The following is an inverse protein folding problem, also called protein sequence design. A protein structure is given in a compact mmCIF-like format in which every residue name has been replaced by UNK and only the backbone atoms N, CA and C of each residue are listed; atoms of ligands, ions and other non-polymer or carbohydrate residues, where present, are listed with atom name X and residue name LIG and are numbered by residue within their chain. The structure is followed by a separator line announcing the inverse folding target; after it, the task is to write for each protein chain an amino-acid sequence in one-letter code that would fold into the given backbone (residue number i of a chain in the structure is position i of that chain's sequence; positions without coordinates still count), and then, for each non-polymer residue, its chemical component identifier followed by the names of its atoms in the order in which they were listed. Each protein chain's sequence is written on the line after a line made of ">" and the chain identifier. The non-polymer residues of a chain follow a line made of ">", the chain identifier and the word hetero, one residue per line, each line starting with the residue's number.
data_IF_300894943256
#
_entry.id   IF_300894943256
#
_cell.length_a   1.000
_cell.length_b   1.000
_cell.length_c   1.000
_cell.angle_alpha   90.00
_cell.angle_beta   90.00
_cell.angle_gamma   90.00
#
_symmetry.space_group_name_H-M   'P 1'
#
loop_
_entity.id
_entity.type
_entity.pdbx_description
1 polymer ?
#
# COMPACT_ATOMS: atom_id res chain seq x y z
N UNK A 1 4.12 0.43 -12.55
CA UNK A 1 5.84 0.41 -12.46
C UNK A 1 5.87 -1.31 -12.52
N UNK A 2 6.66 -1.37 -13.21
CA UNK A 2 7.85 -2.66 -13.55
C UNK A 2 8.87 -2.33 -12.95
N UNK A 3 9.59 -3.73 -11.78
CA UNK A 3 10.69 -3.64 -11.16
C UNK A 3 11.14 -4.98 -12.11
N UNK A 4 12.76 -4.28 -12.44
CA UNK A 4 13.66 -5.57 -12.82
C UNK A 4 13.56 -6.79 -12.20
N UNK A 5 12.96 -6.78 -10.91
CA UNK A 5 13.02 -8.29 -10.04
C UNK A 5 11.67 -9.00 -10.21
N UNK A 6 10.63 -8.25 -11.53
CA UNK A 6 9.73 -9.35 -11.66
C UNK A 6 8.58 -9.05 -11.07
N UNK A 7 8.41 -8.02 -9.74
CA UNK A 7 7.58 -7.39 -9.42
C UNK A 7 6.87 -6.58 -10.07
N UNK A 8 5.42 -6.28 -10.23
CA UNK A 8 4.70 -5.02 -10.48
C UNK A 8 4.06 -4.75 -9.91
N UNK A 9 4.00 -3.08 -9.63
CA UNK A 9 3.31 -2.69 -8.79
C UNK A 9 1.87 -1.61 -9.69
N UNK A 10 0.96 -1.16 -9.09
CA UNK A 10 0.27 -0.18 -9.39
C UNK A 10 -0.07 0.89 -8.33
N UNK A 11 0.56 2.22 -8.68
CA UNK A 11 -0.25 3.24 -7.54
C UNK A 11 -1.61 4.09 -8.12
N UNK A 12 -2.14 4.04 -7.35
CA UNK A 12 -3.10 5.23 -7.80
C UNK A 12 -3.10 6.57 -7.16
N UNK A 13 -2.59 7.65 -7.99
CA UNK A 13 -2.06 9.05 -7.46
C UNK A 13 -3.63 9.66 -6.94
N UNK A 14 -4.64 9.03 -7.66
CA UNK A 14 -6.26 10.18 -6.79
C UNK A 14 -7.03 9.22 -6.22
N UNK A 15 -6.32 7.96 -5.06
CA UNK A 15 -6.47 7.61 -4.16
C UNK A 15 -5.46 7.36 -3.49
N UNK A 16 -4.14 7.87 -3.85
CA UNK A 16 -3.11 7.84 -2.51
C UNK A 16 -2.98 6.07 -1.57
N UNK A 17 -2.65 5.43 -2.58
CA UNK A 17 -2.48 3.88 -2.57
C UNK A 17 -1.89 2.78 -3.44
N UNK A 18 -1.47 1.97 -3.36
CA UNK A 18 -0.86 0.56 -4.11
C UNK A 18 -2.31 0.04 -4.75
N UNK A 19 -2.79 -0.34 -5.55
CA UNK A 19 -4.04 -1.23 -6.45
C UNK A 19 -3.69 -1.98 -6.37
N UNK A 20 -2.51 -2.79 -7.29
CA UNK A 20 -2.35 -3.92 -7.33
C UNK A 20 -0.68 -4.65 -7.13
N UNK A 21 -0.84 -5.66 -7.29
CA UNK A 21 0.38 -6.26 -6.64
C UNK A 21 0.85 -7.49 -7.88
N UNK A 22 1.58 -7.37 -8.50
CA UNK A 22 1.38 -8.85 -9.51
C UNK A 22 2.90 -9.13 -9.78
N UNK A 23 2.93 -10.47 -10.53
CA UNK A 23 4.86 -10.86 -10.58
C UNK A 23 4.76 -11.21 -12.98
N UNK A 24 5.31 -11.56 -12.99
CA UNK A 24 5.89 -11.63 -14.64
C UNK A 24 5.52 -10.50 -15.11
N UNK A 25 5.11 -10.59 -16.33
CA UNK A 25 4.77 -9.21 -17.61
C UNK A 25 4.38 -8.35 -16.84
N UNK A 26 4.41 -7.42 -17.39
CA UNK A 26 4.21 -5.70 -16.99
C UNK A 26 3.08 -5.52 -17.51
N UNK A 27 2.81 -4.67 -18.69
CA UNK A 27 1.49 -4.15 -19.58
C UNK A 27 1.99 -4.16 -20.40
N UNK A 28 1.04 -4.39 -21.37
CA UNK A 28 1.26 -4.19 -23.15
C UNK A 28 0.76 -2.50 -23.29
N UNK A 29 1.95 -2.00 -23.61
CA UNK A 29 1.31 -0.33 -23.73
C UNK A 29 1.16 -0.33 -25.80
N UNK A 30 0.85 -1.14 -26.58
CA UNK A 30 1.00 -1.10 -27.50
C UNK A 30 -1.03 -0.64 -27.80
N UNK A 31 -1.56 -1.01 -27.13
CA UNK A 31 -2.90 -0.65 -27.11
C UNK A 31 -3.32 1.04 -26.84
N UNK A 32 -2.43 1.81 -26.64
CA UNK A 32 -2.48 3.07 -26.23
C UNK A 32 -1.81 4.33 -27.03
N UNK A 33 -1.24 3.26 -28.40
CA UNK A 33 -0.70 4.13 -29.59
C UNK A 33 -2.10 5.13 -30.07
N UNK A 34 -2.82 4.64 -30.01
CA UNK A 34 -3.96 4.89 -30.96
C UNK A 34 -5.19 5.82 -30.84
N UNK A 35 -5.04 6.21 -28.92
CA UNK A 35 -6.19 7.05 -28.33
C UNK A 35 -5.43 7.24 -26.95
N UNK A 36 -6.26 8.54 -26.55
CA UNK A 36 -5.89 9.28 -25.56
C UNK A 36 -6.14 8.46 -23.98
N UNK A 37 -5.34 7.35 -24.02
CA UNK A 37 -5.48 6.75 -22.61
C UNK A 37 -6.35 6.77 -21.95
N UNK A 38 -7.59 6.02 -22.19
CA UNK A 38 -8.95 5.80 -21.33
C UNK A 38 -8.76 4.75 -20.96
N UNK A 39 -8.89 4.12 -19.88
CA UNK A 39 -9.39 2.55 -19.63
C UNK A 39 -8.33 1.88 -18.90
N UNK A 40 -8.72 1.05 -17.97
CA UNK A 40 -8.34 0.12 -16.58
C UNK A 40 -7.92 -1.07 -17.97
N UNK A 41 -6.69 -1.24 -17.83
CA UNK A 41 -6.01 -1.88 -18.60
C UNK A 41 -4.85 -3.19 -17.78
N UNK A 42 -5.61 -4.37 -17.55
CA UNK A 42 -5.11 -5.74 -16.31
C UNK A 42 -4.00 -5.42 -16.88
N UNK A 43 -3.11 -6.26 -15.29
CA UNK A 43 -2.17 -7.28 -15.88
C UNK A 43 -2.15 -8.19 -16.63
N UNK A 44 -0.85 -8.08 -17.48
CA UNK A 44 -0.47 -9.06 -18.35
C UNK A 44 -0.02 -10.38 -17.36
N UNK A 45 0.78 -10.47 -16.47
CA UNK A 45 1.45 -11.50 -15.35
C UNK A 45 0.40 -11.61 -14.58
N UNK A 46 1.12 -12.84 -14.06
CA UNK A 46 0.65 -13.84 -12.91
C UNK A 46 0.48 -13.55 -11.49
N UNK A 47 -0.44 -13.82 -10.55
CA UNK A 47 -0.74 -13.67 -9.26
C UNK A 47 -0.88 -12.14 -8.53
N UNK A 48 -1.51 -12.05 -9.26
CA UNK A 48 -2.61 -10.76 -9.40
C UNK A 48 -3.02 -10.18 -7.66
N UNK A 49 -2.29 -10.01 -7.06
CA UNK A 49 -3.19 -9.00 -5.34
C UNK A 49 -3.42 -8.01 -5.83
N UNK A 50 -4.90 -7.68 -5.35
CA UNK A 50 -6.11 -6.27 -5.47
C UNK A 50 -5.20 -5.86 -3.96
N UNK A 51 -4.92 -4.90 -3.84
CA UNK A 51 -4.82 -3.97 -2.43
C UNK A 51 -6.09 -2.95 -2.29
N UNK A 52 -6.61 -2.83 -3.04
CA UNK A 52 -7.96 -1.60 -3.10
C UNK A 52 -7.57 -0.62 -4.12
N UNK A 53 -8.82 -0.12 -4.35
CA UNK A 53 -8.74 1.05 -5.25
C UNK A 53 -9.27 1.80 -4.06
N UNK A 54 -8.34 2.23 -3.29
CA UNK A 54 -8.74 3.48 -2.00
C UNK A 54 -7.09 4.15 -1.37
N UNK A 55 -7.54 4.55 -0.46
CA UNK A 55 -6.50 5.58 -0.11
C UNK A 55 -5.81 4.39 1.12
N UNK A 56 -4.51 4.47 0.96
CA UNK A 56 -3.71 3.43 1.89
C UNK A 56 -3.63 3.76 3.28
N UNK A 57 -3.80 5.12 3.61
CA UNK A 57 -4.08 5.56 5.10
C UNK A 57 -5.14 6.03 5.24
N UNK A 58 -6.08 5.99 6.38
CA UNK A 58 -6.91 6.81 6.94
C UNK A 58 -6.96 7.13 8.39
N UNK A 59 -7.93 8.15 8.92
CA UNK A 59 -8.69 8.66 10.09
C UNK A 59 -9.43 8.33 10.91
N UNK A 60 -9.81 7.31 11.37
CA UNK A 60 -11.16 6.67 11.50
C UNK A 60 -11.87 6.82 13.17
N UNK A 61 -12.88 6.94 13.53
CA UNK A 61 -13.46 7.12 14.72
C UNK A 61 -13.14 5.73 15.32
N UNK A 62 -13.44 4.56 15.01
CA UNK A 62 -13.11 3.64 15.75
C UNK A 62 -12.98 2.23 14.77
N UNK A 63 -12.88 1.15 14.95
CA UNK A 63 -12.49 -0.10 14.40
C UNK A 63 -13.90 -0.46 13.11
N UNK A 64 -14.79 -0.07 13.23
CA UNK A 64 -15.80 -0.50 13.06
C UNK A 64 -16.66 0.49 11.68
N UNK A 65 -14.97 1.56 11.79
CA UNK A 65 -15.70 2.90 10.86
C UNK A 65 -15.65 2.73 9.33
N UNK A 66 -16.49 3.10 8.38
CA UNK A 66 -16.54 2.53 7.24
C UNK A 66 -15.21 3.41 6.16
N UNK A 67 -14.44 2.81 5.81
CA UNK A 67 -12.82 3.56 5.32
C UNK A 67 -13.54 4.41 4.42
N UNK A 68 -12.78 5.30 4.30
CA UNK A 68 -12.67 6.64 3.04
C UNK A 68 -13.10 6.44 1.58
N UNK A 69 -13.89 7.09 0.61
CA UNK A 69 -14.16 6.50 -0.32
C UNK A 69 -14.83 7.95 -0.70
N UNK A 70 -14.39 8.12 -2.32
CA UNK A 70 -14.77 9.13 -3.49
C UNK A 70 -14.28 10.25 -3.45
N UNK A 71 -14.43 11.28 -3.47
CA UNK A 71 -13.61 12.90 -3.62
C UNK A 71 -12.61 12.96 -2.35
N UNK A 72 -11.79 11.84 -2.05
CA UNK A 72 -10.81 12.10 -1.43
C UNK A 72 -10.02 13.62 -1.06
N UNK A 73 -9.53 14.47 -2.11
CA UNK A 73 -9.24 15.64 -2.08
C UNK A 73 -10.08 16.43 -1.23
N UNK A 74 -11.18 16.42 -1.34
CA UNK A 74 -12.26 17.29 -0.14
C UNK A 74 -11.97 16.35 0.58
N UNK A 75 -11.57 15.44 1.53
CA UNK A 75 -11.08 14.50 2.51
C UNK A 75 -9.92 14.65 2.96
N UNK A 76 -8.67 15.80 2.33
CA UNK A 76 -8.11 15.92 3.16
C UNK A 76 -6.86 15.52 2.36
N UNK A 77 -6.81 14.72 1.17
CA UNK A 77 -5.73 13.74 0.79
C UNK A 77 -5.09 14.78 -0.57
N UNK A 78 -3.73 14.79 -0.46
CA UNK A 78 -3.23 15.43 -1.33
C UNK A 78 -1.80 14.27 -2.11
N UNK A 79 -1.57 14.18 -3.43
CA UNK A 79 -0.77 13.72 -3.78
C UNK A 79 0.37 14.87 -3.96
N UNK A 80 1.77 14.47 -3.50
CA UNK A 80 2.83 15.64 -3.46
C UNK A 80 3.87 14.81 -4.65
N UNK A 81 3.36 13.45 -5.11
CA UNK A 81 4.52 13.54 -6.16
C UNK A 81 5.16 11.94 -6.01
N UNK A 82 6.62 11.75 -6.57
CA UNK A 82 7.11 10.91 -6.53
C UNK A 82 8.48 11.34 -6.82
N UNK A 83 9.69 10.65 -6.17
CA UNK A 83 10.51 10.33 -6.75
C UNK A 83 11.68 9.32 -6.78
N UNK A 84 12.10 9.03 -7.72
CA UNK A 84 13.19 7.98 -8.21
C UNK A 84 14.79 8.19 -7.51
N UNK A 85 14.69 7.08 -6.93
CA UNK A 85 15.66 6.66 -5.75
C UNK A 85 17.11 5.47 -6.80
N UNK A 86 17.95 4.58 -5.38
CA UNK A 86 18.51 3.85 -6.46
C UNK A 86 17.55 3.10 -7.25
N UNK A 87 18.75 2.86 -8.45
CA UNK A 87 18.01 1.30 -9.00
C UNK A 87 16.61 1.95 -9.57
N UNK A 88 16.32 3.38 -9.76
CA UNK A 88 15.39 3.85 -10.12
C UNK A 88 13.72 3.51 -9.97
N UNK A 89 13.91 3.12 -8.36
CA UNK A 89 13.05 2.53 -7.68
C UNK A 89 11.87 3.56 -7.17
N UNK A 90 10.86 4.15 -7.40
CA UNK A 90 10.37 5.42 -6.87
C UNK A 90 9.57 5.03 -5.23
N UNK A 91 9.81 6.50 -4.88
CA UNK A 91 9.09 6.60 -3.54
C UNK A 91 8.05 7.61 -3.46
N UNK A 92 6.60 7.13 -3.31
CA UNK A 92 5.43 8.05 -3.36
C UNK A 92 5.47 9.10 -2.05
N UNK A 93 4.73 10.10 -2.50
CA UNK A 93 4.84 11.58 -1.41
C UNK A 93 3.30 11.95 -1.66
N UNK A 94 2.49 11.71 -0.51
CA UNK A 94 1.68 12.45 -0.02
C UNK A 94 1.00 12.69 1.16
N UNK A 95 -0.45 13.16 1.67
CA UNK A 95 -0.70 13.13 2.59
C UNK A 95 -1.96 13.55 2.96
N UNK A 96 -2.49 13.10 3.80
CA UNK A 96 -3.57 13.41 4.57
C UNK A 96 -3.66 14.13 6.15
N UNK A 97 -4.57 15.56 5.45
CA UNK A 97 -4.31 16.82 6.59
C UNK A 97 -3.08 17.26 6.56
N UNK A 98 -2.28 16.36 7.78
CA UNK A 98 -1.06 17.32 7.66
C UNK A 98 -0.15 16.45 7.96
N UNK A 99 -0.51 15.21 8.15
CA UNK A 99 0.16 13.78 8.02
C UNK A 99 0.55 13.45 6.63
N UNK A 100 2.15 13.68 6.50
CA UNK A 100 2.74 13.21 5.00
C UNK A 100 3.19 11.77 5.89
N UNK A 101 3.04 11.58 4.55
CA UNK A 101 3.75 10.13 4.13
C UNK A 101 4.72 9.86 2.96
N UNK A 102 5.49 9.28 2.99
CA UNK A 102 6.57 8.30 2.25
C UNK A 102 6.30 6.73 1.95
N UNK A 103 6.07 6.22 1.07
CA UNK A 103 5.75 5.31 0.80
C UNK A 103 6.52 4.50 -0.15
N UNK A 104 7.56 3.64 0.20
CA UNK A 104 8.73 2.82 -0.79
C UNK A 104 8.35 1.72 -1.36
N UNK A 105 7.57 0.85 -2.11
CA UNK A 105 7.77 -0.42 -2.57
C UNK A 105 9.00 -0.79 -3.03
N UNK A 106 9.43 -2.01 -2.87
CA UNK A 106 11.24 -2.46 -2.97
C UNK A 106 10.64 -3.95 -2.87
N UNK A 107 10.81 -4.27 -4.25
CA UNK A 107 11.18 -5.73 -4.51
C UNK A 107 12.62 -6.75 -4.05
N UNK A 108 12.41 -7.59 -3.67
CA UNK A 108 13.61 -8.21 -3.19
C UNK A 108 14.35 -8.94 -4.39
N UNK A 109 15.36 -8.09 -4.37
CA UNK A 109 16.93 -8.54 -5.91
C UNK A 109 16.95 -10.10 -5.65
N UNK A 110 16.52 -10.73 -4.94
CA UNK A 110 16.82 -12.22 -5.10
C UNK A 110 15.92 -13.26 -4.90
N UNK A 111 15.13 -13.10 -5.15
CA UNK A 111 13.36 -13.65 -4.38
C UNK A 111 13.19 -14.92 -6.06
N UNK A 112 13.69 -14.64 -6.22
CA UNK A 112 13.85 -15.73 -7.84
C UNK A 112 12.55 -15.18 -8.87
N UNK A 113 11.63 -16.32 -9.27
CA UNK A 113 10.42 -16.34 -9.94
C UNK A 113 9.18 -15.27 -9.38
N UNK A 114 8.86 -15.88 -8.17
CA UNK A 114 8.17 -14.52 -7.55
C UNK A 114 8.28 -13.70 -6.10
N UNK A 115 9.19 -13.08 -6.20
CA UNK A 115 10.01 -12.24 -5.26
C UNK A 115 8.89 -11.71 -4.36
N UNK A 116 9.41 -11.62 -2.84
CA UNK A 116 8.64 -10.81 -2.25
C UNK A 116 8.82 -9.09 -2.45
N UNK A 117 7.62 -8.78 -2.31
CA UNK A 117 7.93 -7.06 -2.44
C UNK A 117 7.79 -6.48 -0.84
N UNK A 118 8.73 -5.93 -0.06
CA UNK A 118 8.83 -5.37 1.19
C UNK A 118 8.24 -3.62 0.24
N UNK A 119 7.28 -3.00 1.35
CA UNK A 119 6.96 -1.73 1.39
C UNK A 119 7.13 -1.26 2.71
N UNK A 120 7.76 0.01 2.92
CA UNK A 120 7.82 0.92 4.10
C UNK A 120 7.28 1.73 3.77
N UNK A 121 6.51 2.37 4.74
CA UNK A 121 5.76 3.66 4.75
C UNK A 121 6.25 4.33 6.14
N UNK A 122 6.45 5.51 5.87
CA UNK A 122 7.01 6.28 7.05
C UNK A 122 5.99 7.72 7.38
N UNK A 123 5.85 7.74 8.12
CA UNK A 123 4.46 9.05 8.56
C UNK A 123 5.18 9.76 9.39
N UNK A 124 4.87 11.22 8.82
CA UNK A 124 5.17 12.19 9.92
C UNK A 124 4.07 13.57 10.15
N UNK A 125 3.84 13.92 11.00
CA UNK A 125 3.20 15.14 11.65
C UNK A 125 4.06 16.05 12.65
N UNK A 126 3.50 17.29 12.66
CA UNK A 126 3.63 18.18 13.27
C UNK A 126 2.80 18.07 14.93
N UNK A 127 1.60 17.45 14.84
CA UNK A 127 0.97 17.09 15.58
C UNK A 127 0.44 15.46 16.01
N UNK A 128 -0.15 15.26 17.52
CA UNK A 128 -0.56 14.26 17.99
C UNK A 128 -1.63 13.35 16.84
N UNK A 129 -1.29 11.78 16.74
CA UNK A 129 -2.70 11.40 15.75
C UNK A 129 -2.56 9.82 16.41
N UNK A 130 -4.03 9.97 17.01
CA UNK A 130 -4.17 8.78 18.00
C UNK A 130 -5.19 7.85 16.88
N UNK A 131 -5.74 8.01 16.08
CA UNK A 131 -6.54 7.51 15.40
C UNK A 131 -5.88 6.79 14.05
N UNK A 132 -4.97 6.58 13.59
CA UNK A 132 -4.34 6.44 12.14
C UNK A 132 -4.82 5.13 11.63
N UNK A 133 -5.17 4.26 10.70
CA UNK A 133 -4.71 3.26 9.97
C UNK A 133 -4.28 2.86 8.71
N UNK A 134 -4.17 2.08 8.64
CA UNK A 134 -3.54 1.64 7.10
C UNK A 134 -4.61 0.32 6.63
N UNK A 135 -4.90 0.47 5.64
CA UNK A 135 -5.14 -0.82 5.01
C UNK A 135 -4.75 -1.00 3.51
N UNK A 136 -3.62 -2.05 4.08
CA UNK A 136 -2.50 -2.40 3.26
C UNK A 136 -2.76 -3.50 2.01
N UNK A 137 -4.06 -4.09 1.89
CA UNK A 137 -4.74 -4.55 1.11
C UNK A 137 -6.47 -5.40 1.42
N UNK A 138 -7.26 -5.49 0.18
CA UNK A 138 -8.30 -6.42 0.06
C UNK A 138 -8.48 -7.29 -0.42
N UNK A 139 -8.45 -8.75 0.14
CA UNK A 139 -8.77 -9.60 -0.68
C UNK A 139 -10.06 -9.63 -1.32
N UNK A 140 -9.57 -11.00 -2.27
CA UNK A 140 -10.94 -11.32 -3.18
C UNK A 140 -12.00 -12.31 -2.37
N UNK A 141 -11.00 -13.06 -1.97
CA UNK A 141 -12.04 -14.26 -1.33
C UNK A 141 -11.52 -13.88 0.58
N UNK A 142 -10.71 -14.10 0.75
CA UNK A 142 -10.64 -13.99 2.30
C UNK A 142 -9.03 -13.20 3.11
N UNK A 143 -9.20 -13.13 4.28
CA UNK A 143 -7.84 -12.90 5.07
C UNK A 143 -7.99 -13.32 6.48
N UNK A 144 -6.66 -14.14 6.72
CA UNK A 144 -6.98 -15.26 7.93
C UNK A 144 -5.27 -14.30 8.33
N UNK A 145 -5.53 -13.95 9.79
CA UNK A 145 -4.48 -13.99 10.98
C UNK A 145 -4.35 -15.07 11.67
N UNK A 146 -2.64 -15.59 11.28
CA UNK A 146 -2.34 -16.23 11.79
C UNK A 146 -1.23 -16.22 13.23
N UNK A 147 -1.93 -17.21 14.47
CA UNK A 147 -1.48 -17.10 15.41
C UNK A 147 0.49 -17.01 15.87
N UNK A 148 1.30 -17.05 14.22
CA UNK A 148 2.51 -16.40 14.66
C UNK A 148 3.18 -14.88 13.93
N UNK A 149 1.65 -14.33 13.15
CA UNK A 149 1.94 -13.20 12.69
C UNK A 149 2.00 -12.91 11.63
N UNK A 150 1.62 -14.45 10.78
CA UNK A 150 1.53 -14.24 9.47
C UNK A 150 0.10 -14.49 9.08
N UNK A 151 -0.44 -13.37 8.02
CA UNK A 151 -1.49 -13.16 7.66
C UNK A 151 -1.55 -13.88 6.33
N UNK A 152 -2.99 -15.03 6.55
CA UNK A 152 -3.02 -15.32 5.00
C UNK A 152 -3.94 -14.54 4.14
N UNK A 153 -3.77 -14.46 2.85
CA UNK A 153 -4.94 -13.90 2.03
C UNK A 153 -5.11 -14.53 0.73
N UNK A 154 -5.85 -15.00 0.23
CA UNK A 154 -6.53 -15.73 -0.57
C UNK A 154 -5.72 -16.85 -0.86
N UNK A 155 -5.49 -17.57 0.52
CA UNK A 155 -4.52 -18.97 0.41
C UNK A 155 -3.23 -18.77 -0.23
N UNK A 156 -3.25 -18.38 -0.94
CA UNK A 156 -1.69 -18.08 -1.39
C UNK A 156 -0.94 -16.92 -0.98
N UNK A 157 -1.36 -15.34 -1.25
CA UNK A 157 -0.83 -14.82 -0.15
C UNK A 157 -0.05 -14.88 1.22
N UNK A 158 1.41 -15.06 1.52
CA UNK A 158 1.06 -14.40 2.86
C UNK A 158 1.80 -13.07 2.98
N UNK A 159 1.28 -12.21 3.93
CA UNK A 159 1.16 -10.92 3.97
C UNK A 159 1.92 -10.85 5.93
N UNK A 160 3.08 -9.99 6.00
CA UNK A 160 3.76 -9.49 7.45
C UNK A 160 3.89 -8.01 7.64
N UNK A 161 3.62 -7.80 8.94
CA UNK A 161 3.58 -6.65 9.77
C UNK A 161 4.69 -6.18 10.69
N UNK A 162 5.21 -5.49 10.70
CA UNK A 162 6.31 -4.89 11.66
C UNK A 162 6.46 -3.28 11.45
N UNK A 163 6.92 -2.90 12.53
CA UNK A 163 7.25 -1.31 12.86
C UNK A 163 6.28 -0.90 13.73
N UNK A 164 6.06 0.37 14.11
CA UNK A 164 5.57 1.00 14.73
C UNK A 164 3.48 1.18 14.38
N UNK A 165 2.91 -0.07 15.12
CA UNK A 165 2.02 -0.42 14.32
C UNK A 165 1.20 -1.10 15.64
N UNK A 166 -0.20 -0.58 16.04
CA UNK A 166 -0.67 -1.49 16.77
C UNK A 166 -1.57 -2.96 16.32
N UNK A 167 -2.47 -3.61 17.07
CA UNK A 167 -2.50 -5.00 16.66
C UNK A 167 -3.48 -4.78 15.50
N UNK A 168 -3.24 -5.34 14.70
CA UNK A 168 -3.85 -5.13 13.34
C UNK A 168 -5.30 -6.72 13.10
N UNK A 169 -6.17 -6.21 12.78
CA UNK A 169 -7.46 -6.88 12.86
C UNK A 169 -8.27 -6.69 11.49
N UNK A 170 -8.91 -8.10 11.16
CA UNK A 170 -9.76 -7.99 9.73
C UNK A 170 -11.12 -7.74 10.09
N UNK A 171 -11.58 -6.86 9.25
CA UNK A 171 -12.82 -6.30 9.27
C UNK A 171 -13.27 -7.33 7.72
N UNK A 172 -14.06 -8.24 7.35
CA UNK A 172 -14.70 -8.61 6.39
C UNK A 172 -13.60 -9.49 5.59
N UNK A 173 -13.26 -8.73 4.59
CA UNK A 173 -11.90 -9.08 3.69
C UNK A 173 -10.60 -8.23 3.55
N UNK A 174 -10.88 -6.66 4.31
CA UNK A 174 -10.17 -6.11 4.42
C UNK A 174 -9.13 -6.16 5.61
N UNK A 175 -7.89 -6.23 5.81
CA UNK A 175 -6.84 -5.92 7.04
C UNK A 175 -6.97 -4.63 7.44
N UNK A 176 -6.94 -4.54 8.67
CA UNK A 176 -6.57 -2.89 8.47
C UNK A 176 -5.50 -3.19 10.05
N UNK A 177 -4.85 -2.08 10.14
CA UNK A 177 -3.44 -1.91 10.69
C UNK A 177 -3.49 -0.74 11.33
N UNK A 178 -3.42 -0.39 12.62
CA UNK A 178 -3.51 0.59 13.67
C UNK A 178 -1.91 1.15 13.66
N UNK A 179 -1.92 3.00 13.33
CA UNK A 179 -0.49 3.23 13.19
C UNK A 179 -0.18 3.92 14.66
N UNK A 180 1.25 3.70 15.14
CA UNK A 180 0.84 4.24 16.11
C UNK A 180 2.00 5.41 15.97
N UNK A 181 2.56 6.15 16.23
CA UNK A 181 3.31 7.80 16.30
C UNK A 181 4.13 7.97 17.58
N UNK A 182 5.12 7.76 17.09
CA UNK A 182 5.88 8.16 18.12
C UNK A 182 6.47 9.38 18.40
N UNK A 183 6.67 10.72 19.70
CA UNK A 183 7.51 11.65 19.63
C UNK A 183 8.82 11.76 19.92
N UNK A 184 9.52 12.56 18.73
CA UNK A 184 10.62 12.48 19.09
C UNK A 184 11.40 14.01 18.74
N UNK A 185 11.56 14.24 19.44
CA UNK A 185 12.15 15.53 19.68
C UNK A 185 11.09 16.68 19.05
N UNK A 186 9.55 16.81 19.55
CA UNK A 186 9.13 17.54 19.25
C UNK A 186 8.11 17.42 17.61
N UNK A 187 8.06 16.08 16.94
CA UNK A 187 7.87 15.50 16.21
C UNK A 187 7.32 14.24 15.98
N UNK A 188 6.03 13.86 15.84
CA UNK A 188 5.20 12.58 15.53
C UNK A 188 5.86 11.94 14.34
N UNK A 189 6.72 10.49 14.47
CA UNK A 189 6.98 9.71 13.79
C UNK A 189 6.57 8.34 13.51
N UNK A 190 6.52 7.52 12.70
CA UNK A 190 6.21 6.38 12.66
C UNK A 190 6.49 6.06 11.21
N UNK A 191 7.23 4.32 11.60
CA UNK A 191 7.61 3.81 10.37
C UNK A 191 6.83 1.97 10.44
N UNK A 192 6.39 1.87 9.32
CA UNK A 192 5.58 0.48 9.20
C UNK A 192 6.31 -0.37 7.92
N UNK A 193 6.80 -1.69 7.98
CA UNK A 193 7.16 -2.49 7.47
C UNK A 193 6.02 -3.24 6.79
N UNK A 194 5.64 -3.78 5.67
CA UNK A 194 4.50 -4.84 5.23
C UNK A 194 5.23 -5.32 4.31
N UNK A 195 5.32 -6.48 4.41
CA UNK A 195 5.96 -7.91 3.19
C UNK A 195 4.98 -8.67 2.89
N UNK A 196 4.78 -8.60 1.37
CA UNK A 196 3.79 -9.44 0.69
C UNK A 196 4.55 -10.52 0.09
N UNK A 197 4.36 -11.71 0.19
CA UNK A 197 4.74 -13.22 -0.50
C UNK A 197 3.88 -13.86 -0.74
N UNK A 198 4.64 -14.59 -1.87
CA UNK A 198 3.78 -15.58 -2.66
C UNK A 198 3.95 -16.89 -2.02
#
# INVERSE_FOLDING_TARGET
>A
MGYPERANVAFDANQMGLALLWHGSFMDAGKHWTGRGQGFQPPLGDNVLTLGQSPTLASLESREATWPAGELKKQGYQFLGYQLGQKRKPTFFYKLNDVLVTDFPNPESEGGEFPALDRTINLKSDQEQLDLFLRPLVASQQVELGDDGVIAVDREWKFKVAGDVGEPFVRGKELLVPVELRNVDGQFVGEVKLRYEW
#
